data_IF_803656335685
#
_entry.id   IF_803656335685
#
_cell.length_a   1.000
_cell.length_b   1.000
_cell.length_c   1.000
_cell.angle_alpha   90.00
_cell.angle_beta   90.00
_cell.angle_gamma   90.00
#
_symmetry.space_group_name_H-M   'P 1'
#
loop_
_entity.id
_entity.type
_entity.pdbx_description
1 polymer ?
#
# COMPACT_ATOMS: atom_id res chain seq x y z
N UNK A 1 -6.81 -13.72 9.95
CA UNK A 1 -5.49 -13.40 10.26
C UNK A 1 -5.58 -13.12 8.83
N UNK A 2 -5.21 -14.10 7.97
CA UNK A 2 -5.27 -13.49 6.34
C UNK A 2 -6.09 -12.19 5.79
N UNK A 3 -7.75 -12.29 6.16
CA UNK A 3 -8.49 -11.16 5.80
C UNK A 3 -8.22 -10.26 6.54
N UNK A 4 -7.61 -10.21 7.80
CA UNK A 4 -7.62 -8.75 8.66
C UNK A 4 -6.19 -8.11 7.75
N UNK A 5 -5.48 -8.99 7.70
CA UNK A 5 -4.04 -8.61 6.66
C UNK A 5 -4.57 -7.68 5.17
N UNK A 6 -5.96 -8.53 4.35
CA UNK A 6 -5.73 -7.94 3.20
C UNK A 6 -6.75 -6.71 3.51
N UNK A 7 -7.59 -6.90 4.66
CA UNK A 7 -8.40 -5.42 4.80
C UNK A 7 -7.48 -4.71 5.07
N UNK A 8 -6.49 -4.60 5.51
CA UNK A 8 -5.32 -3.40 6.51
C UNK A 8 -4.99 -3.11 5.23
N UNK A 9 -4.24 -3.74 4.26
CA UNK A 9 -3.58 -3.31 2.80
C UNK A 9 -4.71 -2.24 1.70
N UNK A 10 -5.83 -2.74 1.90
CA UNK A 10 -7.03 -2.52 1.37
C UNK A 10 -7.05 -0.77 1.58
N UNK A 11 -7.20 -0.56 2.98
CA UNK A 11 -7.24 0.69 3.60
C UNK A 11 -6.26 1.54 3.64
N UNK A 12 -4.95 0.83 3.44
CA UNK A 12 -3.98 1.30 3.28
C UNK A 12 -3.99 1.89 1.42
N UNK A 13 -4.42 1.33 0.55
CA UNK A 13 -4.44 1.90 -0.69
C UNK A 13 -5.74 2.68 -0.67
N UNK A 14 -6.34 2.71 -0.62
CA UNK A 14 -7.58 3.28 -0.26
C UNK A 14 -7.00 4.90 0.20
N UNK A 15 -6.67 5.07 1.34
CA UNK A 15 -5.88 6.12 1.75
C UNK A 15 -4.49 6.59 0.83
N UNK A 16 -4.42 6.03 0.01
CA UNK A 16 -2.93 6.64 -1.00
C UNK A 16 -4.37 7.21 -2.27
N UNK A 17 -5.08 6.65 -2.89
CA UNK A 17 -6.08 6.63 -3.52
C UNK A 17 -6.70 8.21 -3.86
N UNK A 18 -7.10 8.17 -2.38
CA UNK A 18 -8.08 9.21 -2.32
C UNK A 18 -6.83 10.93 -1.79
N UNK A 19 -5.92 10.62 -1.05
CA UNK A 19 -5.18 11.53 -1.19
C UNK A 19 -4.33 12.18 -2.45
N UNK A 20 -3.76 10.77 -2.96
CA UNK A 20 -3.33 11.27 -4.48
C UNK A 20 -4.34 11.84 -5.30
N UNK A 21 -5.56 11.51 -5.35
CA UNK A 21 -6.66 12.44 -6.28
C UNK A 21 -6.72 13.83 -5.79
N UNK A 22 -6.60 13.75 -3.69
CA UNK A 22 -7.12 15.27 -3.69
C UNK A 22 -5.55 16.27 -3.93
N UNK A 23 -4.94 15.56 -4.40
CA UNK A 23 -3.12 16.34 -4.61
C UNK A 23 -3.38 16.57 -6.36
N UNK A 24 -3.97 15.76 -6.92
CA UNK A 24 -4.11 15.73 -8.62
C UNK A 24 -5.17 16.79 -8.65
N UNK A 25 -6.49 17.09 -7.79
CA UNK A 25 -7.27 17.90 -8.16
C UNK A 25 -7.23 19.35 -7.87
N UNK A 26 -6.09 19.77 -6.85
CA UNK A 26 -6.12 21.03 -6.09
C UNK A 26 -5.19 22.15 -6.42
N UNK A 27 -4.34 21.56 -7.75
CA UNK A 27 -3.40 21.94 -8.05
C UNK A 27 -2.83 22.04 -9.42
N UNK A 28 -2.52 23.04 -10.43
CA UNK A 28 -2.14 22.77 -11.50
C UNK A 28 -0.65 22.33 -11.68
N UNK A 29 -0.38 21.33 -12.23
CA UNK A 29 1.09 20.73 -12.78
C UNK A 29 2.23 21.68 -12.37
N UNK A 30 2.82 21.49 -10.83
CA UNK A 30 3.81 21.94 -10.44
C UNK A 30 5.16 20.95 -10.24
N UNK A 31 6.23 21.36 -10.40
CA UNK A 31 7.38 20.70 -9.47
C UNK A 31 6.76 20.61 -7.84
N UNK A 32 6.22 21.38 -7.20
CA UNK A 32 5.58 21.21 -6.06
C UNK A 32 4.81 20.21 -6.04
N UNK A 33 3.77 20.00 -6.47
CA UNK A 33 3.21 18.84 -7.01
C UNK A 33 3.84 17.46 -7.14
N UNK A 34 4.93 17.50 -8.01
CA UNK A 34 5.43 15.78 -8.23
C UNK A 34 6.07 15.75 -7.23
N UNK A 35 6.75 16.57 -6.49
CA UNK A 35 7.57 16.50 -5.21
C UNK A 35 6.66 15.94 -4.21
N UNK A 36 5.40 16.29 -3.94
CA UNK A 36 4.33 15.95 -2.68
C UNK A 36 3.66 14.51 -3.39
N UNK A 37 3.18 14.24 -4.41
CA UNK A 37 3.05 12.90 -5.47
C UNK A 37 4.09 11.78 -4.81
N UNK A 38 5.41 11.52 -4.99
CA UNK A 38 6.59 11.09 -4.69
C UNK A 38 7.01 10.69 -3.24
N UNK A 39 6.61 11.91 -2.68
CA UNK A 39 6.75 11.27 -1.15
C UNK A 39 4.94 11.07 -0.25
N UNK A 40 4.43 10.92 -0.96
CA UNK A 40 3.19 10.37 -0.87
C UNK A 40 3.59 8.77 -1.29
N UNK A 41 4.00 8.40 -2.81
CA UNK A 41 4.12 7.37 -3.13
C UNK A 41 5.21 6.85 -2.31
N UNK A 42 6.41 7.19 -1.67
CA UNK A 42 7.37 6.68 -0.83
C UNK A 42 6.50 6.11 0.33
N UNK A 43 5.86 6.68 1.23
CA UNK A 43 5.14 6.71 2.57
C UNK A 43 4.06 5.39 2.39
N UNK A 44 3.16 5.63 1.12
CA UNK A 44 2.67 4.58 0.78
C UNK A 44 3.24 3.08 0.96
N UNK A 45 4.62 2.76 0.05
CA UNK A 45 5.40 1.67 0.14
C UNK A 45 5.69 1.79 1.33
N UNK A 46 6.84 2.58 2.55
CA UNK A 46 6.47 2.08 3.87
C UNK A 46 5.79 1.45 4.56
N UNK A 47 4.43 2.16 4.43
CA UNK A 47 3.57 1.41 5.01
C UNK A 47 3.04 0.36 4.82
N UNK A 48 3.11 -0.14 3.32
CA UNK A 48 2.42 -1.29 2.97
C UNK A 48 3.66 -2.64 3.15
N UNK A 49 5.27 -2.28 3.20
CA UNK A 49 6.30 -3.17 3.28
C UNK A 49 5.99 -4.28 4.45
N UNK A 50 5.99 -3.97 5.33
CA UNK A 50 5.60 -4.95 6.91
C UNK A 50 4.36 -6.27 6.37
N UNK A 51 3.08 -5.80 6.05
CA UNK A 51 2.08 -6.05 5.81
C UNK A 51 2.59 -7.51 4.50
N UNK A 52 3.02 -6.78 3.23
CA UNK A 52 3.13 -8.01 2.66
C UNK A 52 4.33 -8.59 2.93
N UNK A 53 5.44 -8.14 3.26
CA UNK A 53 6.13 -9.13 3.98
C UNK A 53 5.42 -10.44 4.96
N UNK A 54 4.69 -10.31 5.43
CA UNK A 54 3.94 -10.89 6.79
C UNK A 54 3.22 -11.77 5.13
N UNK A 55 2.31 -10.81 4.81
CA UNK A 55 1.68 -11.92 3.39
C UNK A 55 2.52 -13.21 2.77
N UNK A 56 3.58 -12.65 2.44
CA UNK A 56 4.56 -13.84 1.70
C UNK A 56 4.72 -14.51 2.69
N UNK A 57 4.94 -14.34 4.07
CA UNK A 57 5.23 -15.66 4.58
C UNK A 57 4.14 -16.54 5.42
N UNK A 58 2.69 -15.67 5.15
CA UNK A 58 1.59 -16.64 5.25
C UNK A 58 1.50 -17.60 4.19
N UNK A 59 1.69 -17.01 2.74
CA UNK A 59 1.36 -18.05 1.50
C UNK A 59 2.28 -19.08 1.84
N UNK A 60 3.54 -18.96 1.99
CA UNK A 60 4.59 -19.36 2.04
C UNK A 60 4.22 -20.98 2.79
N UNK A 61 3.82 -20.95 4.11
CA UNK A 61 3.41 -21.66 5.31
C UNK A 61 2.29 -22.23 4.74
N UNK A 62 1.10 -21.61 4.31
CA UNK A 62 -0.13 -22.19 3.40
C UNK A 62 0.08 -23.51 2.08
N UNK A 63 1.19 -22.69 1.12
CA UNK A 63 1.65 -23.91 0.29
C UNK A 63 2.77 -24.81 0.85
N UNK A 64 3.16 -25.07 2.13
CA UNK A 64 3.98 -26.22 2.38
C UNK A 64 3.21 -26.96 3.02
N UNK A 65 2.11 -26.56 4.08
CA UNK A 65 1.23 -27.36 4.18
C UNK A 65 -0.10 -28.06 3.41
N UNK A 66 0.31 -27.57 1.78
CA UNK A 66 -0.56 -27.94 0.65
C UNK A 66 0.52 -29.41 0.05
N UNK A 67 1.37 -29.12 0.28
CA UNK A 67 2.74 -30.20 -0.30
C UNK A 67 3.14 -31.20 0.94
N UNK A 68 2.53 -31.10 2.15
CA UNK A 68 2.76 -32.31 3.20
C UNK A 68 1.45 -33.50 3.30
#
# INVERSE_FOLDING_TARGET
>A
MLQSLLATLADIDFDYEQEREKLCSDSPNSNIKIRALEKLKARHRERREPYIQQLAVLQQRMMDLRLS
#
